data_IF_946271155164
#
_entry.id   IF_946271155164
#
_cell.length_a   1.000
_cell.length_b   1.000
_cell.length_c   1.000
_cell.angle_alpha   90.00
_cell.angle_beta   90.00
_cell.angle_gamma   90.00
#
_symmetry.space_group_name_H-M   'P 1'
#
loop_
_entity.id
_entity.type
_entity.pdbx_description
1 polymer ?
#
# COMPACT_ATOMS: atom_id res chain seq x y z
N UNK A 1 71.80 -48.29 70.51
CA UNK A 1 71.54 -48.50 69.40
C UNK A 1 70.12 -47.53 69.03
N UNK A 2 70.20 -46.80 67.96
CA UNK A 2 69.34 -46.43 67.26
C UNK A 2 68.86 -46.20 66.00
N UNK A 3 67.79 -46.70 65.54
CA UNK A 3 67.52 -46.87 63.76
C UNK A 3 67.25 -45.49 63.57
N UNK A 4 68.14 -45.07 62.27
CA UNK A 4 67.28 -43.60 61.63
C UNK A 4 66.37 -44.33 60.13
N UNK A 5 65.29 -43.33 60.19
CA UNK A 5 64.50 -43.40 59.33
C UNK A 5 64.13 -42.26 58.49
N UNK A 6 64.74 -42.22 57.37
CA UNK A 6 64.63 -41.18 56.12
C UNK A 6 63.67 -41.15 55.80
N UNK A 7 62.80 -40.53 55.95
CA UNK A 7 61.77 -40.13 55.06
C UNK A 7 61.65 -38.55 54.17
N UNK A 8 61.69 -39.23 52.64
CA UNK A 8 61.76 -38.95 51.64
C UNK A 8 60.34 -37.68 51.29
N UNK A 9 60.37 -36.81 51.01
CA UNK A 9 59.23 -36.03 50.97
C UNK A 9 59.33 -35.89 49.06
N UNK A 10 58.16 -36.44 49.19
CA UNK A 10 57.62 -36.29 47.07
C UNK A 10 56.94 -35.09 47.19
N UNK A 11 57.49 -33.74 46.20
CA UNK A 11 57.00 -32.76 46.02
C UNK A 11 55.69 -33.32 45.16
N UNK A 12 54.90 -33.41 44.78
CA UNK A 12 53.33 -33.08 43.74
C UNK A 12 53.45 -32.37 43.53
N UNK A 13 53.63 -31.63 42.09
CA UNK A 13 53.65 -30.05 41.35
C UNK A 13 52.26 -30.41 40.87
N UNK A 14 51.12 -30.05 41.21
CA UNK A 14 49.57 -29.89 40.69
C UNK A 14 49.91 -28.69 39.80
N UNK A 15 49.78 -28.81 38.35
CA UNK A 15 49.37 -27.94 37.71
C UNK A 15 48.16 -27.58 36.98
N UNK A 16 47.67 -26.69 37.56
CA UNK A 16 46.35 -25.85 37.35
C UNK A 16 45.90 -25.15 36.03
N UNK A 17 45.55 -25.93 35.33
CA UNK A 17 45.90 -25.34 33.97
C UNK A 17 44.13 -24.55 33.78
N UNK A 18 44.28 -22.89 33.67
CA UNK A 18 43.18 -22.16 33.96
C UNK A 18 43.04 -22.06 32.21
N UNK A 19 41.86 -22.93 32.19
CA UNK A 19 40.92 -22.62 30.76
C UNK A 19 40.40 -20.94 30.75
N UNK A 20 40.73 -20.39 29.92
CA UNK A 20 40.00 -19.32 29.60
C UNK A 20 38.71 -19.67 28.36
N UNK A 21 37.40 -19.68 29.38
CA UNK A 21 36.36 -19.54 29.03
C UNK A 21 36.34 -18.47 28.33
N UNK A 22 36.75 -18.28 26.86
CA UNK A 22 36.38 -16.91 26.51
C UNK A 22 34.68 -16.95 25.87
N UNK A 23 34.14 -16.42 27.23
CA UNK A 23 32.29 -15.84 26.53
C UNK A 23 32.29 -15.07 25.82
N UNK A 24 32.45 -15.55 24.41
CA UNK A 24 31.99 -14.21 23.40
C UNK A 24 30.36 -13.89 23.83
N UNK A 25 30.41 -12.71 24.02
CA UNK A 25 29.57 -11.88 24.22
C UNK A 25 29.22 -11.55 23.00
N UNK A 26 28.09 -12.08 22.38
CA UNK A 26 27.56 -11.91 21.14
C UNK A 26 26.58 -10.87 21.83
N UNK A 27 27.32 -9.57 21.14
CA UNK A 27 25.61 -8.31 21.18
C UNK A 27 24.51 -8.84 20.81
N UNK A 28 23.85 -9.24 21.53
CA UNK A 28 22.47 -9.00 20.82
C UNK A 28 21.54 -7.80 19.76
N UNK A 29 22.63 -8.15 18.48
CA UNK A 29 22.00 -6.81 17.75
C UNK A 29 20.36 -6.79 18.02
N UNK A 30 20.27 -5.77 18.19
CA UNK A 30 18.91 -5.02 18.99
C UNK A 30 18.23 -4.86 17.30
N UNK A 31 16.71 -5.38 17.51
CA UNK A 31 15.56 -5.72 16.91
C UNK A 31 15.49 -4.42 15.93
N UNK A 32 15.35 -4.16 14.65
CA UNK A 32 15.01 -3.08 13.94
C UNK A 32 13.40 -3.18 13.88
N UNK A 33 12.85 -2.21 14.71
CA UNK A 33 11.55 -1.98 14.93
C UNK A 33 10.50 -1.15 13.72
N UNK A 34 9.55 -1.55 13.34
CA UNK A 34 8.75 -1.04 12.07
C UNK A 34 7.72 -0.83 12.44
N UNK A 35 6.89 0.64 12.36
CA UNK A 35 5.42 0.48 13.21
C UNK A 35 5.05 0.32 11.53
N UNK A 36 3.32 0.00 11.82
CA UNK A 36 2.60 -0.02 11.30
C UNK A 36 0.92 0.20 12.31
N UNK A 37 0.37 1.42 11.12
CA UNK A 37 -1.01 1.75 11.84
C UNK A 37 -2.28 1.53 10.26
N UNK A 38 -2.81 0.57 10.59
CA UNK A 38 -3.53 0.15 9.36
C UNK A 38 -5.26 0.08 9.40
N UNK A 39 -6.13 -0.05 8.82
CA UNK A 39 -7.52 0.12 9.17
C UNK A 39 -7.98 -1.82 8.66
N UNK A 40 -7.50 -2.52 9.49
CA UNK A 40 -7.25 -4.13 9.09
C UNK A 40 -9.30 -4.41 9.73
N UNK A 41 -9.88 -3.67 10.28
CA UNK A 41 -11.00 -3.56 10.69
C UNK A 41 -11.89 -2.44 10.15
N UNK A 42 -13.09 -2.38 10.47
CA UNK A 42 -14.26 -1.48 9.87
C UNK A 42 -14.75 -1.10 8.62
N UNK A 43 -15.24 -0.10 7.82
CA UNK A 43 -15.27 -0.01 6.53
C UNK A 43 -13.97 -0.29 5.55
N UNK A 44 -12.95 0.37 5.96
CA UNK A 44 -11.79 -0.05 5.05
C UNK A 44 -11.28 -1.39 4.84
N UNK A 45 -11.84 -2.07 5.83
CA UNK A 45 -10.75 -3.40 5.90
C UNK A 45 -10.51 -4.52 4.73
N UNK A 46 -11.69 -4.27 3.73
CA UNK A 46 -10.96 -4.90 2.18
C UNK A 46 -9.61 -4.17 2.07
N UNK A 47 -9.01 -3.17 2.36
CA UNK A 47 -7.93 -2.26 2.09
C UNK A 47 -7.22 -2.93 3.12
N UNK A 48 -7.27 -2.66 4.39
CA UNK A 48 -6.16 -2.69 5.35
C UNK A 48 -6.33 -4.38 5.66
N UNK A 49 -6.81 -5.16 5.54
CA UNK A 49 -6.73 -6.46 6.27
C UNK A 49 -5.31 -7.49 4.90
N UNK A 50 -5.80 -6.98 3.90
CA UNK A 50 -4.70 -7.90 2.92
C UNK A 50 -3.43 -6.98 3.28
N UNK A 51 -3.17 -5.78 3.23
CA UNK A 51 -1.79 -4.89 4.07
C UNK A 51 -1.28 -5.38 4.80
N UNK A 52 -2.07 -5.57 5.87
CA UNK A 52 -1.41 -6.57 7.39
C UNK A 52 -1.36 -7.36 7.25
N UNK A 53 -1.66 -8.79 6.49
CA UNK A 53 -1.30 -9.81 6.14
C UNK A 53 -0.07 -9.97 5.26
N UNK A 54 0.12 -8.87 4.55
CA UNK A 54 1.29 -9.06 3.55
C UNK A 54 2.27 -8.55 4.30
N UNK A 55 2.29 -7.38 5.31
CA UNK A 55 3.63 -6.97 6.14
C UNK A 55 3.72 -7.75 7.18
N UNK A 56 3.22 -8.63 7.66
CA UNK A 56 3.15 -9.72 8.91
C UNK A 56 3.87 -11.10 7.86
N UNK A 57 3.55 -11.31 6.62
CA UNK A 57 3.86 -12.52 6.05
C UNK A 57 5.71 -12.39 5.55
N UNK A 58 5.73 -10.82 4.75
CA UNK A 58 6.82 -10.57 4.66
C UNK A 58 8.23 -10.67 5.61
N UNK A 59 7.77 -9.62 6.50
CA UNK A 59 8.57 -9.84 7.86
C UNK A 59 9.16 -11.11 8.28
N UNK A 60 8.05 -12.18 8.32
CA UNK A 60 8.70 -13.30 8.50
C UNK A 60 9.57 -14.09 7.86
N UNK A 61 9.01 -14.18 6.64
CA UNK A 61 9.98 -14.70 5.34
C UNK A 61 11.48 -14.11 5.39
N UNK A 62 11.45 -12.22 5.57
CA UNK A 62 13.00 -11.66 5.92
C UNK A 62 13.66 -12.18 6.67
N UNK A 63 12.79 -12.28 8.22
CA UNK A 63 13.56 -12.92 9.54
C UNK A 63 13.93 -14.42 9.09
N UNK A 64 13.08 -14.86 8.68
CA UNK A 64 13.68 -16.37 8.21
C UNK A 64 14.99 -16.67 6.98
N UNK A 65 14.77 -15.48 6.52
CA UNK A 65 16.21 -15.09 5.86
C UNK A 65 17.70 -15.06 6.38
N UNK A 66 17.34 -14.20 6.98
CA UNK A 66 18.29 -13.92 8.12
C UNK A 66 18.76 -12.11 8.83
N UNK A 67 17.12 -11.44 8.58
CA UNK A 67 16.79 -10.25 8.52
C UNK A 67 17.68 -9.42 8.11
N UNK A 68 17.76 -8.09 8.36
CA UNK A 68 18.17 -7.40 7.18
C UNK A 68 19.96 -6.52 7.85
N UNK A 69 20.86 -6.98 7.63
CA UNK A 69 22.48 -6.89 7.93
C UNK A 69 22.37 -7.89 8.98
N UNK A 70 22.33 -8.84 9.20
CA UNK A 70 21.07 -9.94 10.38
C UNK A 70 21.06 -9.57 11.49
N UNK A 71 20.03 -8.52 11.73
CA UNK A 71 19.36 -7.70 12.53
C UNK A 71 17.48 -8.12 12.05
N UNK A 72 17.11 -8.95 13.26
CA UNK A 72 15.29 -9.28 13.16
C UNK A 72 14.85 -7.87 12.85
N UNK A 73 14.02 -7.86 11.90
CA UNK A 73 12.36 -7.20 11.96
C UNK A 73 11.63 -7.22 13.22
N UNK A 74 11.57 -6.06 13.51
CA UNK A 74 9.97 -6.47 14.72
C UNK A 74 9.10 -5.85 14.10
N UNK A 75 8.10 -6.09 13.58
CA UNK A 75 7.01 -5.49 13.02
C UNK A 75 5.85 -5.21 14.78
N UNK A 76 5.54 -4.29 14.56
CA UNK A 76 4.98 -3.57 15.73
C UNK A 76 3.32 -2.83 14.66
N UNK A 77 2.11 -3.86 14.76
CA UNK A 77 1.21 -3.19 14.18
C UNK A 77 -0.08 -3.10 15.17
N UNK A 78 -0.36 -1.57 14.63
CA UNK A 78 -2.00 -1.38 15.48
C UNK A 78 -3.11 -1.17 14.12
N UNK A 79 -4.60 -1.58 14.85
CA UNK A 79 -5.66 -1.27 13.97
C UNK A 79 -6.45 -0.05 14.67
N UNK A 80 -6.25 1.11 13.08
CA UNK A 80 -6.92 1.94 13.40
C UNK A 80 -8.41 2.00 13.05
N UNK A 81 -8.87 0.90 12.47
CA UNK A 81 -10.74 0.93 12.03
C UNK A 81 -11.00 1.72 10.97
N UNK A 82 -10.13 2.58 10.33
CA UNK A 82 -10.04 3.90 9.53
C UNK A 82 -10.32 5.18 10.15
N UNK A 83 -10.74 5.12 11.56
CA UNK A 83 -10.37 6.24 12.56
C UNK A 83 -9.21 7.10 11.93
N UNK A 84 -9.46 8.16 11.89
CA UNK A 84 -8.14 8.91 11.81
C UNK A 84 -7.81 9.69 13.15
N UNK A 85 -8.34 9.53 14.19
CA UNK A 85 -7.95 9.77 16.15
C UNK A 85 -7.48 8.62 16.33
N UNK A 86 -7.59 7.30 15.77
CA UNK A 86 -6.94 6.11 16.64
C UNK A 86 -5.48 6.52 15.63
N UNK A 87 -5.38 6.08 14.02
CA UNK A 87 -4.33 6.92 13.75
C UNK A 87 -3.63 7.55 13.91
N UNK A 88 -3.73 8.32 14.55
CA UNK A 88 -2.68 9.73 15.04
C UNK A 88 -2.27 9.00 16.42
N UNK A 89 -2.91 8.70 17.09
CA UNK A 89 -2.75 8.24 18.37
C UNK A 89 -1.78 7.05 18.50
N UNK A 90 -2.07 6.00 17.74
CA UNK A 90 -1.40 4.84 17.17
C UNK A 90 0.15 5.38 16.61
N UNK A 91 0.20 6.25 15.86
CA UNK A 91 1.53 6.83 15.01
C UNK A 91 2.25 7.21 16.39
N UNK A 92 1.68 8.12 17.08
CA UNK A 92 2.60 8.92 18.19
C UNK A 92 2.67 7.85 19.32
N UNK A 93 2.06 6.52 19.71
CA UNK A 93 2.43 5.42 20.46
C UNK A 93 4.18 4.99 19.90
N UNK A 94 3.96 4.78 18.55
CA UNK A 94 4.72 3.50 17.73
C UNK A 94 5.92 4.67 17.86
N UNK A 95 6.18 6.07 17.98
CA UNK A 95 7.16 6.84 17.86
C UNK A 95 7.48 6.92 19.36
N UNK A 96 6.76 7.11 20.15
CA UNK A 96 7.31 7.55 21.44
C UNK A 96 7.65 5.96 22.26
N UNK A 97 6.73 5.53 22.27
CA UNK A 97 6.25 4.32 23.56
C UNK A 97 7.15 2.82 22.96
N UNK A 98 7.08 2.57 21.81
CA UNK A 98 7.57 1.81 21.29
C UNK A 98 8.76 1.70 20.37
N UNK A 99 9.47 3.57 20.29
CA UNK A 99 10.24 3.23 19.55
C UNK A 99 10.74 2.80 18.37
N UNK A 100 9.91 2.96 17.39
CA UNK A 100 10.41 2.59 15.86
C UNK A 100 11.32 3.34 14.91
N UNK A 101 11.66 2.60 13.89
CA UNK A 101 12.69 4.04 13.34
C UNK A 101 12.29 3.85 11.94
N UNK A 102 10.97 3.54 11.44
CA UNK A 102 10.11 3.79 10.50
C UNK A 102 8.50 3.06 10.59
N UNK A 103 7.74 3.62 9.91
CA UNK A 103 6.17 3.52 9.64
C UNK A 103 6.07 3.25 8.03
N UNK A 104 5.18 1.88 8.27
CA UNK A 104 4.18 1.79 6.75
C UNK A 104 3.03 1.60 7.27
N UNK A 105 2.16 2.43 6.30
CA UNK A 105 0.64 2.37 7.13
C UNK A 105 -0.38 3.39 6.23
N UNK A 106 -1.41 4.18 7.30
CA UNK A 106 -2.20 4.91 6.86
C UNK A 106 -2.68 4.58 5.53
N UNK A 107 -4.17 3.52 5.79
CA UNK A 107 -4.27 2.96 4.40
C UNK A 107 -5.30 3.64 3.93
N UNK A 108 -5.86 4.59 4.44
CA UNK A 108 -6.92 5.65 3.69
C UNK A 108 -6.49 7.27 3.87
N UNK A 109 -6.70 7.62 2.78
CA UNK A 109 -6.51 9.34 3.14
C UNK A 109 -6.93 9.87 4.32
N UNK A 110 -7.68 9.43 4.93
CA UNK A 110 -8.01 10.21 6.15
C UNK A 110 -6.89 10.22 7.27
N UNK A 111 -6.98 8.44 7.47
CA UNK A 111 -5.94 8.15 8.32
C UNK A 111 -4.09 8.56 8.12
N UNK A 112 -4.23 8.26 7.07
CA UNK A 112 -2.51 8.86 6.20
C UNK A 112 -2.85 10.66 6.63
N UNK A 113 -3.22 11.15 6.65
CA UNK A 113 -3.54 12.97 6.73
C UNK A 113 -3.23 13.05 8.08
N UNK A 114 -3.82 12.25 8.98
CA UNK A 114 -3.76 12.16 10.58
C UNK A 114 -2.00 11.93 10.92
N UNK A 115 -1.77 10.73 10.64
CA UNK A 115 -0.35 10.41 10.47
C UNK A 115 0.86 11.62 10.26
N UNK A 116 0.69 11.89 9.54
CA UNK A 116 1.21 12.87 9.09
C UNK A 116 1.96 13.93 9.50
N UNK A 117 1.55 14.56 10.59
CA UNK A 117 1.98 15.68 11.14
C UNK A 117 2.64 15.13 12.08
N UNK A 118 2.19 13.81 12.88
CA UNK A 118 3.28 13.24 13.39
C UNK A 118 4.31 13.10 12.94
N UNK A 119 4.31 12.27 12.15
CA UNK A 119 5.70 11.73 11.21
C UNK A 119 6.81 13.15 11.45
N UNK A 120 5.98 13.83 10.52
CA UNK A 120 7.26 15.26 10.02
C UNK A 120 7.38 15.74 11.08
N UNK A 121 6.64 15.87 12.27
CA UNK A 121 7.44 16.58 13.68
C UNK A 121 8.66 15.55 14.13
N UNK A 122 8.33 14.25 14.59
CA UNK A 122 9.14 13.60 14.85
C UNK A 122 10.45 13.12 13.94
N UNK A 123 10.81 13.38 12.94
CA UNK A 123 11.53 12.90 11.58
C UNK A 123 11.45 11.66 11.75
N UNK A 124 10.33 10.39 11.70
CA UNK A 124 10.18 9.51 11.43
C UNK A 124 9.81 9.07 9.89
N UNK A 125 10.80 8.54 8.88
CA UNK A 125 10.29 8.18 7.49
C UNK A 125 8.65 6.90 7.36
N UNK A 126 8.17 7.64 6.61
CA UNK A 126 6.79 6.94 6.43
C UNK A 126 6.36 6.87 5.30
N UNK A 127 5.68 5.29 5.21
CA UNK A 127 5.27 5.24 3.77
C UNK A 127 4.19 4.92 3.75
N UNK A 128 3.66 6.00 3.32
CA UNK A 128 1.63 5.73 2.88
C UNK A 128 1.11 4.57 1.93
N UNK A 129 0.10 3.83 2.33
CA UNK A 129 -1.15 3.04 1.62
C UNK A 129 -1.89 3.65 0.79
N UNK A 130 -2.15 5.27 1.13
CA UNK A 130 -3.37 6.19 0.37
C UNK A 130 -2.72 6.63 -0.80
N UNK A 131 -4.26 6.40 -1.10
CA UNK A 131 -4.29 6.96 -2.82
C UNK A 131 -3.91 8.30 -3.09
N UNK A 132 -4.27 9.31 -1.99
CA UNK A 132 -4.29 11.07 -2.22
C UNK A 132 -3.50 11.46 -2.40
N UNK A 133 -3.39 12.39 -3.84
CA UNK A 133 -1.80 13.12 -4.12
C UNK A 133 -1.61 14.23 -2.96
N UNK A 134 -2.53 14.41 -2.07
CA UNK A 134 -2.22 15.47 -1.24
C UNK A 134 -1.18 15.31 -0.06
N UNK A 135 -0.78 13.67 0.02
CA UNK A 135 -0.07 12.61 0.69
C UNK A 135 1.40 13.53 0.72
N UNK A 136 1.85 13.10 -0.54
CA UNK A 136 2.66 13.77 -1.16
C UNK A 136 3.07 15.39 -2.15
N UNK A 137 1.97 16.38 -1.88
CA UNK A 137 1.86 17.22 -2.90
C UNK A 137 1.16 18.43 -1.73
N UNK A 138 1.68 19.60 -1.08
CA UNK A 138 3.63 20.02 -1.26
C UNK A 138 4.32 18.45 -0.67
N UNK A 139 5.30 18.22 -1.23
CA UNK A 139 6.28 17.06 -0.72
C UNK A 139 6.45 17.59 0.75
N UNK A 140 7.00 16.56 1.36
CA UNK A 140 6.69 16.20 2.95
C UNK A 140 8.34 15.73 3.23
N UNK A 141 9.11 16.32 3.95
CA UNK A 141 10.50 15.68 4.22
C UNK A 141 10.62 14.23 4.90
N UNK A 142 9.53 13.55 5.40
CA UNK A 142 9.52 12.49 5.91
C UNK A 142 8.46 11.52 5.52
N UNK A 143 7.75 11.62 4.18
CA UNK A 143 6.43 11.07 3.97
C UNK A 143 6.65 10.93 2.49
N UNK A 144 6.41 9.28 2.05
CA UNK A 144 6.80 8.32 1.04
C UNK A 144 5.14 7.70 0.36
N UNK A 145 4.88 7.46 -0.70
CA UNK A 145 3.80 6.99 -0.36
C UNK A 145 3.66 5.77 -1.61
N UNK A 146 3.59 4.17 -1.61
CA UNK A 146 3.01 3.29 -2.75
C UNK A 146 2.51 3.54 -3.79
N UNK A 147 1.38 3.96 -3.28
CA UNK A 147 -0.07 3.95 -4.41
C UNK A 147 0.32 4.83 -5.12
N UNK A 148 -0.05 4.88 -6.73
CA UNK A 148 -0.20 5.41 -7.48
C UNK A 148 -1.42 6.52 -6.80
N UNK A 149 -1.72 7.62 -7.55
CA UNK A 149 -2.04 9.25 -7.27
C UNK A 149 -3.61 9.30 -8.18
N UNK A 150 -4.74 9.44 -6.81
CA UNK A 150 -6.19 9.65 -7.58
C UNK A 150 -5.58 10.74 -8.93
N UNK A 151 -5.09 11.74 -9.23
CA UNK A 151 -4.53 12.20 -10.22
C UNK A 151 -4.07 11.61 -11.51
N UNK A 152 -2.97 10.82 -11.18
CA UNK A 152 -2.80 9.82 -11.99
C UNK A 152 -4.14 8.75 -12.53
N UNK A 153 -4.70 8.50 -11.16
CA UNK A 153 -5.70 7.59 -12.01
C UNK A 153 -6.86 8.52 -12.66
N UNK A 154 -7.24 9.75 -12.49
CA UNK A 154 -8.23 10.69 -13.15
C UNK A 154 -7.54 10.47 -14.75
N UNK A 155 -6.07 11.19 -15.06
CA UNK A 155 -5.28 10.94 -16.09
C UNK A 155 -5.78 9.79 -16.79
N UNK A 156 -5.53 8.51 -16.54
CA UNK A 156 -5.29 7.55 -16.98
C UNK A 156 -6.80 6.87 -17.73
N UNK A 157 -8.00 7.49 -16.58
CA UNK A 157 -8.99 7.23 -17.37
C UNK A 157 -9.57 8.36 -18.05
N UNK A 158 -9.42 9.11 -18.42
CA UNK A 158 -9.39 10.53 -18.84
C UNK A 158 -9.29 9.76 -20.24
N UNK A 159 -7.47 9.47 -20.48
CA UNK A 159 -7.27 8.65 -22.16
C UNK A 159 -7.45 7.40 -22.58
N UNK A 160 -8.62 6.74 -21.90
CA UNK A 160 -9.39 6.08 -22.12
C UNK A 160 -10.57 6.34 -22.61
N UNK A 161 -11.42 7.11 -21.83
CA UNK A 161 -12.16 7.63 -22.36
C UNK A 161 -12.20 8.52 -23.67
N UNK A 162 -10.83 9.67 -23.65
CA UNK A 162 -10.57 9.90 -25.45
C UNK A 162 -10.43 9.12 -26.29
N UNK A 163 -9.60 7.58 -26.18
CA UNK A 163 -9.55 7.13 -27.11
C UNK A 163 -10.72 6.01 -27.42
N UNK A 164 -12.09 6.17 -26.86
CA UNK A 164 -13.32 5.33 -26.82
C UNK A 164 -14.20 6.82 -27.13
N UNK A 165 -13.63 8.26 -27.33
CA UNK A 165 -14.73 9.37 -27.58
C UNK A 165 -15.97 9.37 -26.43
N UNK A 166 -15.87 9.64 -25.37
CA UNK A 166 -16.79 9.20 -24.37
C UNK A 166 -16.62 10.80 -23.06
N UNK A 167 -16.71 12.06 -24.55
CA UNK A 167 -16.25 13.35 -23.72
C UNK A 167 -17.01 13.87 -22.69
N UNK A 168 -18.39 13.44 -22.57
CA UNK A 168 -19.50 13.91 -21.46
C UNK A 168 -19.77 12.91 -20.43
N UNK A 169 -19.28 13.64 -19.38
CA UNK A 169 -19.48 12.73 -18.60
C UNK A 169 -20.15 12.99 -17.34
N UNK A 170 -20.67 11.91 -16.32
CA UNK A 170 -21.32 11.81 -15.00
C UNK A 170 -20.10 11.68 -13.86
N UNK A 171 -20.09 12.57 -12.67
CA UNK A 171 -19.15 12.14 -11.48
C UNK A 171 -20.25 11.39 -10.46
N UNK A 172 -19.80 10.57 -9.45
CA UNK A 172 -20.67 10.01 -8.23
C UNK A 172 -19.12 9.92 -7.56
N UNK A 173 -19.24 10.59 -6.83
CA UNK A 173 -18.11 10.97 -5.84
C UNK A 173 -18.48 10.65 -4.34
N UNK A 174 -17.49 9.52 -3.53
CA UNK A 174 -17.71 9.81 -2.42
C UNK A 174 -17.27 10.79 -1.36
N UNK A 175 -17.98 10.90 -0.10
CA UNK A 175 -17.71 12.10 0.16
C UNK A 175 -16.36 12.03 1.36
N UNK A 176 -16.16 11.22 1.44
CA UNK A 176 -14.90 10.67 2.39
C UNK A 176 -13.83 11.55 1.63
N UNK A 177 -12.24 11.40 2.65
CA UNK A 177 -11.47 12.22 2.19
C UNK A 177 -10.58 11.84 0.74
N UNK A 178 -10.97 9.92 0.71
CA UNK A 178 -10.63 9.88 -0.97
C UNK A 178 -11.26 10.18 -1.88
N UNK A 179 -12.79 10.22 -1.90
CA UNK A 179 -13.23 10.41 -2.67
C UNK A 179 -13.55 11.71 -3.50
N UNK A 180 -13.38 13.02 -2.42
CA UNK A 180 -13.10 14.69 -2.43
C UNK A 180 -11.57 14.94 -2.84
N UNK A 181 -10.78 14.23 -2.94
CA UNK A 181 -9.39 14.22 -3.27
C UNK A 181 -9.93 14.13 -4.55
N UNK A 182 -10.08 12.63 -4.87
CA UNK A 182 -10.31 12.10 -6.52
C UNK A 182 -11.36 13.20 -7.21
N UNK A 183 -12.21 13.38 -6.81
CA UNK A 183 -13.29 14.08 -7.30
C UNK A 183 -12.84 15.28 -7.62
N UNK A 184 -11.64 16.40 -6.69
CA UNK A 184 -10.87 17.41 -7.35
C UNK A 184 -10.09 17.45 -8.30
N UNK A 185 -9.60 16.20 -8.22
CA UNK A 185 -8.31 16.10 -9.17
C UNK A 185 -9.02 15.68 -10.31
N UNK A 186 -10.07 15.14 -10.75
CA UNK A 186 -10.71 14.56 -11.97
C UNK A 186 -11.14 16.22 -12.18
N UNK A 187 -11.89 16.95 -11.79
CA UNK A 187 -12.69 18.01 -11.91
C UNK A 187 -11.26 19.29 -12.54
N UNK A 188 -10.29 19.05 -11.80
CA UNK A 188 -8.78 20.31 -12.36
C UNK A 188 -8.34 19.43 -13.62
N UNK A 189 -8.50 18.59 -13.81
CA UNK A 189 -7.83 17.95 -15.24
C UNK A 189 -8.42 17.70 -16.52
N UNK A 190 -9.55 17.52 -16.09
CA UNK A 190 -10.96 16.90 -17.01
C UNK A 190 -11.22 17.89 -18.44
N UNK A 191 -10.46 19.20 -18.46
CA UNK A 191 -10.24 20.60 -19.59
C UNK A 191 -8.81 19.75 -20.72
N UNK A 192 -7.70 19.23 -19.62
CA UNK A 192 -6.83 18.92 -20.69
C UNK A 192 -7.00 17.76 -21.53
N UNK A 193 -7.70 16.88 -20.77
CA UNK A 193 -8.13 15.66 -21.73
C UNK A 193 -9.07 16.14 -22.44
N UNK A 194 -10.14 17.20 -22.77
CA UNK A 194 -11.59 17.64 -23.47
C UNK A 194 -12.35 16.82 -22.81
N UNK A 195 -12.38 16.46 -21.79
CA UNK A 195 -13.86 16.01 -21.05
C UNK A 195 -14.61 17.28 -20.10
N UNK A 196 -15.55 17.29 -20.50
CA UNK A 196 -16.67 17.93 -20.00
C UNK A 196 -17.21 16.99 -19.09
N UNK A 197 -17.89 17.78 -18.10
CA UNK A 197 -18.70 16.87 -16.91
C UNK A 197 -19.84 17.63 -16.26
N UNK A 198 -20.96 16.90 -17.10
CA UNK A 198 -22.31 17.43 -17.80
C UNK A 198 -22.90 16.97 -16.61
N UNK A 199 -22.62 16.65 -15.07
CA UNK A 199 -23.66 15.89 -14.46
C UNK A 199 -21.94 15.50 -12.80
N UNK A 200 -22.57 15.80 -11.52
CA UNK A 200 -21.41 15.72 -10.46
C UNK A 200 -22.35 15.62 -9.56
N UNK A 201 -22.72 13.95 -8.74
CA UNK A 201 -23.22 14.14 -7.45
C UNK A 201 -22.26 13.68 -7.02
N UNK A 202 -22.45 13.22 -5.19
CA UNK A 202 -22.18 12.75 -4.04
C UNK A 202 -22.49 11.48 -3.14
N UNK A 203 -22.17 10.67 -2.87
CA UNK A 203 -22.92 9.98 -1.70
C UNK A 203 -21.85 9.64 -0.95
N UNK A 204 -22.56 9.53 0.73
CA UNK A 204 -22.02 9.09 1.86
C UNK A 204 -21.25 7.67 2.26
N UNK A 205 -20.34 7.39 2.64
CA UNK A 205 -19.81 6.05 2.47
C UNK A 205 -20.49 4.95 3.31
N UNK A 206 -21.84 5.35 3.86
CA UNK A 206 -22.82 4.62 4.88
C UNK A 206 -24.05 4.14 3.77
N UNK A 207 -24.35 5.39 2.47
CA UNK A 207 -24.92 5.04 1.85
C UNK A 207 -25.53 3.51 1.25
N UNK A 208 -26.77 3.03 1.52
CA UNK A 208 -26.87 2.03 1.16
C UNK A 208 -27.75 1.88 -0.18
N UNK A 209 -28.00 2.62 -1.24
CA UNK A 209 -28.95 3.64 -2.10
C UNK A 209 -28.27 4.62 -2.55
N UNK A 210 -27.64 4.47 -4.02
CA UNK A 210 -27.55 5.73 -5.03
C UNK A 210 -28.30 5.89 -5.92
N UNK A 211 -29.75 5.19 -6.32
CA UNK A 211 -30.67 5.24 -7.36
C UNK A 211 -30.92 6.67 -7.76
N UNK A 212 -30.77 7.52 -6.77
CA UNK A 212 -31.26 9.26 -7.56
C UNK A 212 -29.95 9.47 -7.85
N UNK A 213 -28.92 9.48 -7.54
CA UNK A 213 -27.98 9.89 -7.90
C UNK A 213 -27.71 9.60 -9.45
N UNK A 214 -27.70 7.99 -9.26
CA UNK A 214 -27.43 7.58 -10.86
C UNK A 214 -28.71 7.78 -11.47
N UNK A 215 -29.59 7.65 -11.23
CA UNK A 215 -31.12 8.61 -12.04
C UNK A 215 -31.10 10.06 -12.38
N UNK A 216 -30.35 10.88 -11.87
CA UNK A 216 -29.54 12.42 -11.74
C UNK A 216 -28.75 12.34 -12.93
N UNK A 217 -27.76 11.35 -13.05
CA UNK A 217 -26.97 11.40 -14.01
C UNK A 217 -27.29 11.16 -15.45
N UNK A 218 -27.80 9.88 -15.30
CA UNK A 218 -28.59 9.46 -16.63
C UNK A 218 -29.27 9.80 -17.78
N UNK A 219 -29.86 10.89 -16.83
CA UNK A 219 -31.12 11.51 -17.73
C UNK A 219 -30.09 12.99 -17.39
N UNK A 220 -28.61 13.29 -17.69
CA UNK A 220 -27.99 14.65 -18.35
C UNK A 220 -27.99 14.85 -19.47
N UNK A 221 -28.10 15.75 -20.04
CA UNK A 221 -28.10 16.18 -21.48
C UNK A 221 -26.91 15.52 -22.60
N UNK A 222 -26.95 14.67 -22.80
CA UNK A 222 -25.43 14.08 -23.67
C UNK A 222 -24.54 13.56 -23.21
N UNK A 223 -25.14 12.83 -21.78
CA UNK A 223 -24.02 12.03 -21.13
C UNK A 223 -23.75 11.21 -21.73
N UNK A 224 -22.34 10.36 -21.74
CA UNK A 224 -21.82 9.50 -22.79
C UNK A 224 -20.89 8.33 -21.19
N UNK A 225 -21.43 8.62 -19.96
CA UNK A 225 -20.33 7.59 -19.41
C UNK A 225 -20.49 8.24 -17.91
N UNK A 226 -20.55 6.81 -17.46
CA UNK A 226 -20.84 7.63 -15.40
C UNK A 226 -19.20 6.86 -14.85
N UNK A 227 -18.69 7.97 -14.11
CA UNK A 227 -17.29 7.48 -13.62
C UNK A 227 -17.69 7.42 -11.83
N UNK A 228 -17.92 6.52 -11.42
CA UNK A 228 -17.76 6.49 -9.83
C UNK A 228 -16.29 6.92 -8.78
N UNK A 229 -16.33 7.94 -7.92
CA UNK A 229 -14.97 7.98 -7.13
C UNK A 229 -15.31 7.71 -5.85
N UNK A 230 -14.03 6.58 -5.40
CA UNK A 230 -14.29 6.21 -4.14
C UNK A 230 -13.62 5.05 -3.79
N UNK A 231 -13.94 4.39 -2.20
CA UNK A 231 -13.56 3.42 -1.86
C UNK A 231 -14.54 2.46 -0.99
N UNK A 232 -14.29 1.29 -0.61
CA UNK A 232 -14.92 0.88 0.09
C UNK A 232 -16.13 0.20 -0.17
N UNK A 233 -17.27 -0.24 0.41
CA UNK A 233 -18.68 -0.47 -0.16
C UNK A 233 -19.89 0.57 -1.07
N UNK A 234 -19.60 1.68 -0.59
CA UNK A 234 -19.88 2.63 -1.40
C UNK A 234 -19.93 2.10 -3.40
N UNK A 235 -19.00 1.90 -3.86
CA UNK A 235 -18.60 2.02 -5.21
C UNK A 235 -19.19 0.58 -5.22
N UNK A 236 -19.55 -0.57 -4.46
CA UNK A 236 -19.76 -1.49 -5.21
C UNK A 236 -21.77 -1.68 -5.05
N UNK A 237 -22.46 -0.77 -3.67
CA UNK A 237 -23.60 -0.33 -4.28
C UNK A 237 -23.85 0.39 -5.30
N UNK A 238 -23.41 1.28 -5.48
CA UNK A 238 -23.37 2.40 -7.06
C UNK A 238 -23.45 1.35 -8.22
N UNK A 239 -22.31 0.31 -8.21
CA UNK A 239 -22.55 -0.48 -9.46
C UNK A 239 -23.22 -1.27 -9.24
N UNK A 240 -24.22 -2.17 -8.11
CA UNK A 240 -25.23 -3.13 -8.47
C UNK A 240 -26.71 -1.84 -8.44
N UNK A 241 -26.69 -0.82 -8.07
CA UNK A 241 -28.06 0.36 -8.15
C UNK A 241 -27.85 0.72 -9.73
N UNK A 242 -26.60 1.00 -10.28
CA UNK A 242 -26.22 1.15 -11.89
C UNK A 242 -26.53 -0.11 -12.72
N UNK A 243 -26.68 -1.33 -12.34
CA UNK A 243 -26.68 -2.34 -13.17
C UNK A 243 -28.45 -2.65 -12.78
N UNK A 244 -29.43 -2.70 -11.64
CA UNK A 244 -30.71 -2.70 -11.37
C UNK A 244 -31.14 -1.69 -12.40
N UNK A 245 -31.14 -0.55 -12.53
CA UNK A 245 -31.38 0.89 -13.27
C UNK A 245 -30.91 0.47 -14.81
N UNK A 246 -30.62 -0.62 -15.38
CA UNK A 246 -30.24 -0.89 -16.52
C UNK A 246 -29.75 0.37 -17.30
N UNK A 247 -28.51 1.42 -16.74
CA UNK A 247 -28.28 2.17 -17.55
C UNK A 247 -27.26 1.67 -18.80
N UNK A 248 -27.72 2.23 -19.88
CA UNK A 248 -26.99 1.83 -20.95
C UNK A 248 -25.57 2.44 -21.52
N UNK A 249 -24.90 3.10 -20.48
CA UNK A 249 -23.36 4.11 -20.63
C UNK A 249 -22.45 2.91 -19.87
N UNK A 250 -21.49 3.34 -20.39
CA UNK A 250 -19.51 2.64 -19.96
C UNK A 250 -20.03 3.14 -18.83
N UNK A 251 -19.66 2.23 -17.77
CA UNK A 251 -19.41 2.43 -16.50
C UNK A 251 -17.98 2.26 -15.89
N UNK A 252 -17.24 3.14 -15.41
CA UNK A 252 -16.00 3.53 -15.12
C UNK A 252 -15.79 3.51 -13.65
N UNK A 253 -14.66 2.67 -12.53
CA UNK A 253 -14.73 3.30 -11.72
C UNK A 253 -13.03 3.87 -11.32
N UNK A 254 -13.21 4.00 -10.11
CA UNK A 254 -12.05 4.72 -9.51
C UNK A 254 -10.46 3.36 -9.19
N UNK A 255 -9.38 3.31 -8.85
CA UNK A 255 -8.47 2.44 -8.43
C UNK A 255 -8.83 2.25 -7.10
N UNK A 256 -9.24 2.82 -6.30
CA UNK A 256 -9.81 2.44 -4.94
C UNK A 256 -10.68 1.11 -4.85
N UNK A 257 -11.31 0.67 -6.09
CA UNK A 257 -11.80 -0.95 -5.62
C UNK A 257 -11.04 -1.57 -6.77
N UNK A 258 -9.77 -1.39 -6.62
CA UNK A 258 -8.79 -2.34 -7.51
C UNK A 258 -8.87 -3.93 -6.96
N UNK A 259 -9.67 -4.85 -6.66
CA UNK A 259 -9.41 -5.85 -6.45
C UNK A 259 -10.70 -6.91 -5.97
N UNK A 260 -10.60 -8.34 -6.21
CA UNK A 260 -11.72 -9.08 -6.43
C UNK A 260 -12.63 -9.19 -5.45
N UNK A 261 -12.45 -8.69 -4.57
CA UNK A 261 -13.31 -8.22 -3.41
C UNK A 261 -14.52 -7.49 -3.79
N UNK A 262 -14.14 -6.36 -4.91
CA UNK A 262 -14.86 -5.41 -5.39
C UNK A 262 -16.05 -6.39 -6.49
N UNK A 263 -15.44 -7.18 -7.29
CA UNK A 263 -16.25 -7.82 -8.31
C UNK A 263 -17.56 -9.07 -6.60
N UNK A 264 -16.82 -9.45 -6.28
CA UNK A 264 -17.36 -10.00 -4.98
C UNK A 264 -19.10 -9.55 -4.36
N UNK A 265 -18.51 -8.38 -4.11
CA UNK A 265 -19.28 -7.15 -3.41
C UNK A 265 -20.38 -6.86 -4.50
N UNK A 266 -20.11 -6.43 -5.51
CA UNK A 266 -20.84 -5.90 -6.54
C UNK A 266 -21.91 -6.87 -7.47
N UNK A 267 -21.21 -7.96 -7.23
CA UNK A 267 -21.55 -9.22 -8.09
C UNK A 267 -21.13 -9.28 -9.70
N UNK A 268 -20.79 -10.37 -10.40
CA UNK A 268 -19.86 -10.08 -11.50
C UNK A 268 -20.79 -10.01 -12.46
N UNK A 269 -21.92 -9.77 -12.91
CA UNK A 269 -23.10 -9.31 -13.77
C UNK A 269 -23.55 -8.22 -13.83
N UNK A 270 -23.22 -6.85 -12.40
CA UNK A 270 -23.36 -6.32 -12.56
C UNK A 270 -21.81 -5.71 -12.72
N UNK A 271 -20.83 -6.09 -12.63
CA UNK A 271 -19.31 -5.79 -12.83
C UNK A 271 -19.15 -5.26 -14.22
N UNK A 272 -19.99 -6.72 -15.35
CA UNK A 272 -19.57 -6.35 -16.33
C UNK A 272 -19.54 -5.47 -17.14
N UNK A 273 -18.15 -5.75 -18.17
CA UNK A 273 -17.75 -4.31 -18.92
C UNK A 273 -17.32 -2.59 -18.12
N UNK A 274 -17.26 -3.24 -16.73
CA UNK A 274 -16.40 -1.66 -15.76
C UNK A 274 -15.15 -1.82 -15.93
N UNK A 275 -14.66 -0.73 -16.34
CA UNK A 275 -13.46 -0.22 -16.58
C UNK A 275 -12.39 0.38 -15.43
N UNK A 276 -11.59 0.36 -15.26
CA UNK A 276 -11.11 0.91 -13.71
C UNK A 276 -9.38 1.46 -14.43
N UNK A 277 -8.13 1.90 -13.68
CA UNK A 277 -6.90 1.55 -13.72
C UNK A 277 -6.55 0.78 -12.48
N UNK A 278 -5.69 0.21 -12.54
CA UNK A 278 -5.25 -0.79 -11.85
C UNK A 278 -3.91 -1.20 -11.92
N UNK A 279 -3.08 -1.59 -11.17
CA UNK A 279 -1.81 -2.01 -10.97
C UNK A 279 -1.01 -3.37 -11.69
N UNK A 280 -0.73 -3.49 -12.45
CA UNK A 280 0.06 -5.15 -12.99
C UNK A 280 -0.13 -6.36 -12.09
N UNK A 281 -0.43 -6.18 -10.68
CA UNK A 281 -0.73 -7.69 -10.10
C UNK A 281 -2.06 -7.92 -10.38
N UNK A 282 -3.03 -7.01 -10.42
CA UNK A 282 -3.76 -7.48 -10.51
C UNK A 282 -4.50 -8.83 -12.15
N UNK A 283 -3.23 -8.49 -13.05
CA UNK A 283 -3.24 -8.97 -13.99
C UNK A 283 -1.55 -9.83 -14.42
N UNK A 284 -1.22 -10.04 -13.55
CA UNK A 284 -0.17 -10.54 -13.56
C UNK A 284 0.41 -12.21 -14.24
N UNK A 285 -1.04 -12.42 -14.49
CA UNK A 285 -0.55 -13.93 -15.68
C UNK A 285 -0.53 -13.59 -17.30
N UNK A 286 -1.40 -12.80 -17.13
CA UNK A 286 -1.06 -11.77 -18.99
C UNK A 286 -0.49 -10.67 -19.02
N UNK A 287 1.02 -10.16 -18.12
CA UNK A 287 1.60 -9.48 -18.66
C UNK A 287 2.69 -10.22 -19.55
N UNK A 288 3.07 -9.75 -20.63
CA UNK A 288 4.62 -9.89 -21.44
C UNK A 288 4.88 -10.41 -20.67
N UNK A 289 5.92 -11.60 -21.27
CA UNK A 289 7.39 -12.17 -20.84
C UNK A 289 8.48 -11.55 -20.75
N UNK A 290 8.86 -10.23 -21.25
CA UNK A 290 9.55 -8.87 -21.49
C UNK A 290 9.39 -8.09 -19.96
N UNK A 291 7.88 -7.88 -19.52
CA UNK A 291 7.52 -6.83 -18.63
C UNK A 291 8.63 -7.01 -17.38
N UNK A 292 8.82 -6.26 -16.52
CA UNK A 292 9.63 -6.06 -15.38
C UNK A 292 8.85 -6.38 -14.39
N UNK A 293 7.90 -6.09 -14.21
CA UNK A 293 6.64 -6.52 -13.42
C UNK A 293 5.98 -7.55 -12.99
N UNK A 294 6.49 -8.37 -14.10
CA UNK A 294 5.68 -10.15 -14.09
C UNK A 294 5.87 -10.83 -13.05
N UNK A 295 7.61 -11.06 -13.32
CA UNK A 295 8.67 -11.68 -11.75
C UNK A 295 7.95 -11.26 -10.20
N UNK A 296 7.79 -10.43 -10.27
CA UNK A 296 7.05 -9.64 -8.94
C UNK A 296 6.28 -10.25 -8.35
N UNK A 297 5.26 -9.54 -9.32
CA UNK A 297 3.91 -9.36 -9.35
C UNK A 297 3.19 -11.26 -9.24
N UNK A 298 4.26 -12.16 -10.31
CA UNK A 298 3.37 -13.30 -9.98
C UNK A 298 4.22 -14.41 -9.07
N UNK A 299 5.35 -13.87 -8.21
CA UNK A 299 6.55 -14.32 -7.22
C UNK A 299 5.39 -13.53 -5.86
N UNK A 300 4.79 -12.56 -5.77
CA UNK A 300 4.00 -12.32 -4.99
C UNK A 300 2.45 -12.66 -4.58
N UNK A 301 2.05 -12.77 -5.63
CA UNK A 301 0.74 -13.14 -5.73
C UNK A 301 0.71 -14.64 -5.30
N UNK A 302 1.37 -15.46 -5.89
CA UNK A 302 1.78 -16.95 -5.61
C UNK A 302 1.91 -16.74 -4.04
N UNK A 303 2.54 -16.36 -3.25
CA UNK A 303 3.07 -16.51 -2.03
C UNK A 303 1.95 -16.28 -1.34
N UNK A 304 1.53 -14.79 -1.23
CA UNK A 304 -0.12 -14.42 -1.04
C UNK A 304 -0.87 -15.33 -0.87
N UNK A 305 -1.43 -15.88 -2.42
CA UNK A 305 -2.29 -16.93 -1.98
C UNK A 305 -2.15 -18.22 -1.26
N UNK A 306 -1.26 -18.11 -1.66
CA UNK A 306 -0.57 -20.05 -0.90
C UNK A 306 -0.31 -19.56 0.74
N UNK A 307 -0.51 -18.31 1.07
CA UNK A 307 -0.34 -18.24 2.80
C UNK A 307 -1.87 -18.23 3.14
N UNK A 308 -2.53 -17.35 2.24
CA UNK A 308 -4.00 -16.81 3.60
C UNK A 308 -5.10 -17.81 2.53
N UNK A 309 -4.76 -18.25 1.37
CA UNK A 309 -6.12 -18.91 0.44
C UNK A 309 -6.85 -17.82 -0.02
N UNK A 310 -6.45 -16.43 0.03
CA UNK A 310 -7.38 -15.13 -0.79
C UNK A 310 -6.84 -14.95 -1.83
N UNK A 311 -6.90 -14.28 -2.62
CA UNK A 311 -6.86 -13.44 -3.99
C UNK A 311 -5.95 -12.12 -3.45
N UNK A 312 -4.61 -12.13 -4.03
CA UNK A 312 -3.82 -10.99 -3.94
C UNK A 312 -4.63 -9.62 -4.44
N UNK A 313 -4.48 -8.58 -3.93
CA UNK A 313 -5.00 -7.52 -4.51
C UNK A 313 -3.72 -6.41 -3.93
N UNK A 314 -4.27 -5.54 -5.32
CA UNK A 314 -3.94 -4.41 -5.83
C UNK A 314 -3.19 -3.53 -4.06
N UNK A 315 -4.51 -3.23 -2.71
CA UNK A 315 -3.81 -2.91 -1.53
C UNK A 315 -2.90 -3.62 -1.13
N UNK A 316 -2.92 -5.27 -0.83
CA UNK A 316 -1.29 -6.01 -0.24
C UNK A 316 -0.83 -5.60 -1.37
N UNK A 317 -0.52 -5.65 -2.57
CA UNK A 317 0.90 -4.85 -3.18
C UNK A 317 1.28 -3.06 -2.75
N UNK A 318 0.63 -2.88 -2.46
CA UNK A 318 0.96 -1.37 -2.25
C UNK A 318 1.75 -1.62 -0.71
N UNK A 319 1.45 -2.39 0.45
CA UNK A 319 2.37 -2.89 1.48
C UNK A 319 3.68 -3.91 1.16
N UNK A 320 3.55 -4.72 0.13
CA UNK A 320 4.54 -5.82 -0.01
C UNK A 320 5.53 -4.63 -0.99
N UNK A 321 5.52 -3.42 -1.33
CA UNK A 321 5.98 -2.40 -1.91
C UNK A 321 6.91 -1.42 -1.03
N UNK A 322 5.93 -0.82 -0.07
CA UNK A 322 6.45 -0.52 1.09
C UNK A 322 7.82 -1.07 2.18
N UNK A 323 7.12 -2.42 2.14
CA UNK A 323 7.70 -3.44 2.97
C UNK A 323 9.58 -2.88 2.19
N UNK A 324 9.16 -3.42 1.05
CA UNK A 324 10.84 -3.68 0.26
C UNK A 324 11.25 -2.66 0.16
N UNK A 325 10.98 -1.69 0.17
CA UNK A 325 11.57 -0.29 -0.49
C UNK A 325 12.21 0.47 1.11
N UNK A 326 11.26 -0.20 1.99
CA UNK A 326 11.84 0.30 3.21
C UNK A 326 13.29 -0.60 3.81
N UNK A 327 13.00 -2.19 3.72
CA UNK A 327 13.97 -2.84 3.40
C UNK A 327 15.56 -2.52 3.20
N UNK A 328 15.12 -2.42 1.29
CA UNK A 328 16.38 -1.71 0.61
C UNK A 328 17.11 -0.54 1.23
N UNK A 329 16.04 0.22 2.02
CA UNK A 329 16.75 1.80 2.26
C UNK A 329 17.44 1.21 3.43
N UNK A 330 17.32 0.30 4.72
CA UNK A 330 17.74 0.13 5.39
C UNK A 330 19.13 -0.61 5.67
N UNK A 331 18.85 -1.48 4.38
CA UNK A 331 20.44 -2.19 4.23
C UNK A 331 21.61 -0.99 3.47
N UNK A 332 20.97 -0.33 2.82
CA UNK A 332 21.44 0.17 1.84
C UNK A 332 22.57 2.15 2.69
N UNK A 333 21.50 2.63 3.81
CA UNK A 333 21.87 2.87 4.98
C UNK A 333 22.71 2.67 5.81
N UNK A 334 22.92 1.64 5.48
CA UNK A 334 24.36 0.76 6.89
C UNK A 334 24.06 0.96 8.33
N UNK A 335 22.25 1.88 8.67
CA UNK A 335 21.89 1.96 10.15
C UNK A 335 20.72 2.14 10.00
N UNK A 336 19.66 1.55 11.17
CA UNK A 336 18.34 1.45 11.56
C UNK A 336 18.02 2.83 12.08
N UNK A 337 18.73 3.86 11.50
CA UNK A 337 18.26 5.55 12.23
C UNK A 337 17.38 6.37 10.96
N UNK A 338 16.35 6.69 11.52
CA UNK A 338 15.54 7.64 11.00
C UNK A 338 15.94 8.88 9.74
N UNK A 339 17.02 9.23 9.90
CA UNK A 339 17.40 9.76 9.02
C UNK A 339 17.93 8.96 8.20
N UNK A 340 18.80 8.13 8.43
CA UNK A 340 19.83 7.69 7.22
C UNK A 340 18.81 6.90 6.42
N UNK A 341 17.47 6.35 6.67
CA UNK A 341 16.73 5.27 6.16
C UNK A 341 15.64 6.33 5.16
N UNK A 342 15.38 7.59 6.06
CA UNK A 342 14.77 8.96 4.90
C UNK A 342 15.46 9.17 3.48
N UNK A 343 16.69 9.30 4.09
CA UNK A 343 18.20 9.37 2.89
C UNK A 343 18.22 8.56 1.97
N UNK A 344 18.25 7.38 2.39
CA UNK A 344 18.53 6.27 1.44
C UNK A 344 17.16 5.50 0.71
N UNK A 345 15.88 6.23 0.90
CA UNK A 345 14.61 5.95 0.50
C UNK A 345 14.54 7.06 -0.95
N UNK A 346 15.30 8.32 -0.68
CA UNK A 346 15.02 9.57 -1.48
C UNK A 346 16.45 9.19 -3.31
N UNK A 347 17.28 8.58 -2.26
CA UNK A 347 18.31 7.71 -3.03
C UNK A 347 17.80 6.11 -3.93
N UNK A 348 16.74 6.10 -3.85
CA UNK A 348 15.92 4.64 -4.28
C UNK A 348 16.03 5.23 -6.01
N UNK A 349 16.69 4.31 -6.90
CA UNK A 349 16.60 4.36 -8.21
C UNK A 349 16.24 2.93 -8.95
N UNK A 350 15.04 2.49 -9.87
CA UNK A 350 14.68 1.49 -10.61
C UNK A 350 14.20 0.53 -9.75
N UNK A 351 13.42 0.59 -8.77
CA UNK A 351 13.37 -0.57 -7.71
C UNK A 351 11.94 -0.74 -8.54
N UNK A 352 11.73 -2.35 -8.82
CA UNK A 352 10.76 -3.12 -9.56
C UNK A 352 10.17 -3.61 -8.41
N UNK A 353 8.67 -2.68 -8.32
CA UNK A 353 7.36 -3.09 -7.41
C UNK A 353 6.37 -3.93 -8.36
N UNK A 354 5.36 -3.88 -7.64
CA UNK A 354 4.07 -4.56 -7.93
C UNK A 354 3.19 -3.42 -8.31
N UNK A 355 3.61 -2.59 -8.00
CA UNK A 355 2.59 -0.59 -8.42
C UNK A 355 3.53 -0.19 -9.61
N UNK A 356 4.58 -0.77 -10.05
CA UNK A 356 5.23 -0.10 -11.19
C UNK A 356 6.96 -0.14 -10.66
N UNK A 357 7.78 0.83 -11.39
CA UNK A 357 9.20 1.13 -11.22
C UNK A 357 9.52 2.66 -10.90
N UNK A 358 9.71 1.92 -9.54
CA UNK A 358 9.79 3.09 -8.96
C UNK A 358 11.35 4.04 -8.45
N UNK A 359 11.19 5.59 -8.90
CA UNK A 359 12.63 6.09 -8.59
C UNK A 359 12.29 7.53 -7.95
N UNK A 360 12.78 7.74 -6.53
CA UNK A 360 12.62 8.70 -5.61
C UNK A 360 13.67 9.45 -5.84
N UNK A 361 12.94 10.47 -5.37
CA UNK A 361 14.07 11.44 -5.04
C UNK A 361 13.68 12.63 -4.26
N UNK A 362 14.60 13.82 -3.78
CA UNK A 362 14.11 15.11 -2.96
C UNK A 362 12.71 15.57 -2.83
N UNK A 363 12.70 15.55 -4.55
CA UNK A 363 11.52 16.67 -5.12
C UNK A 363 10.03 15.44 -5.45
N UNK A 364 10.05 14.41 -5.19
CA UNK A 364 9.20 12.88 -5.91
C UNK A 364 9.85 11.74 -5.10
N UNK A 365 8.36 11.66 -3.64
CA UNK A 365 8.03 10.58 -3.11
C UNK A 365 7.23 9.68 -3.08
N UNK A 366 6.85 9.47 -4.58
CA UNK A 366 6.38 8.71 -5.36
C UNK A 366 7.05 7.71 -6.73
N UNK A 367 7.42 8.54 -6.97
CA UNK A 367 8.66 7.90 -7.77
C UNK A 367 7.50 7.20 -9.31
N UNK A 368 6.70 6.92 -9.20
CA UNK A 368 6.39 6.56 -10.59
C UNK A 368 5.26 7.61 -11.64
N UNK A 369 5.01 6.71 -12.56
CA UNK A 369 4.82 7.84 -13.77
C UNK A 369 3.49 6.75 -14.33
N UNK A 370 2.66 7.57 -15.29
CA UNK A 370 0.96 7.08 -15.52
C UNK A 370 1.72 5.56 -16.57
N UNK A 371 2.53 5.02 -16.64
CA UNK A 371 3.01 4.21 -17.20
C UNK A 371 2.76 2.59 -16.26
N UNK A 372 2.71 3.16 -14.95
CA UNK A 372 2.86 1.93 -14.27
C UNK A 372 1.20 1.88 -13.85
N UNK A 373 -0.10 2.53 -13.90
CA UNK A 373 -0.69 2.42 -14.25
C UNK A 373 -1.16 1.36 -15.80
N UNK A 374 -2.09 0.13 -15.44
CA UNK A 374 -2.79 -0.67 -16.59
C UNK A 374 -4.11 -0.19 -16.34
N UNK A 375 -5.17 0.45 -17.74
CA UNK A 375 -6.44 0.26 -17.96
C UNK A 375 -6.88 -1.01 -17.75
N UNK A 376 -7.78 -1.54 -16.97
CA UNK A 376 -8.65 -2.81 -16.94
C UNK A 376 -9.97 -2.75 -17.03
N UNK A 377 -10.46 -3.91 -17.67
CA UNK A 377 -11.87 -4.26 -17.52
C UNK A 377 -11.99 -5.94 -17.22
N UNK A 378 -13.35 -5.55 -16.45
CA UNK A 378 -13.77 -6.69 -15.63
C UNK A 378 -14.69 -7.58 -16.93
N UNK A 379 -14.55 -8.66 -17.50
CA UNK A 379 -15.08 -9.54 -18.36
C UNK A 379 -15.29 -11.16 -17.60
N UNK A 380 -16.57 -11.62 -17.41
CA UNK A 380 -16.78 -12.89 -17.23
C UNK A 380 -16.63 -12.83 -15.54
N UNK A 381 -16.66 -11.89 -14.42
CA UNK A 381 -15.80 -11.63 -13.51
C UNK A 381 -14.16 -12.07 -13.14
N UNK A 382 -13.38 -11.30 -14.22
CA UNK A 382 -12.23 -11.59 -14.22
C UNK A 382 -11.87 -10.13 -14.82
N UNK A 383 -10.72 -9.72 -14.43
CA UNK A 383 -9.85 -8.51 -14.65
C UNK A 383 -9.06 -8.87 -16.10
N UNK A 384 -9.24 -8.14 -17.42
CA UNK A 384 -8.39 -8.25 -18.44
C UNK A 384 -7.98 -6.87 -18.51
N UNK A 385 -7.11 -6.88 -19.22
CA UNK A 385 -5.92 -5.87 -19.45
C UNK A 385 -6.71 -4.96 -20.73
N UNK A 386 -6.75 -3.71 -21.06
CA UNK A 386 -7.63 -3.46 -22.18
C UNK A 386 -6.39 -2.31 -22.80
N UNK A 387 -5.91 -2.32 -23.40
CA UNK A 387 -4.85 -1.30 -24.26
C UNK A 387 -5.37 -0.15 -25.39
#
# INVERSE_FOLDING_TARGET
MPFTHSLKKILTTSTISLGLFALGTGSALADIRIGSTLSASGMAAFLGEPEAQTLKMLVDDINAAGGINSEKIKLITYDDAGDANKARTFATRLIEDDEVVAIIGGTTTGTTMAIVPVVEEAGVPFISLAGAIEVIQPVRKHTFKTPHTDRMACAKIFEDMQKRKLLKIGLLAGTDSFGASMRKQCLEIAKDYGIEIVGDETFAPADADMTPQLTNLKNRAGIQSILVLGLGAGPSVATRNYAQLAIPLPLYQSHGVASDAFIELAGSQATEGVRLPGTALLVADLLAEGDPQRPVATAYKKRFEGATGKSASTFGGYAHDALHLMVDAIRRADKAEPAAIRNALEATKGFVGTTGTVTLSPTDHLGLDLSAFRMLEIKGGKWVLVE
#
